data_IF_765414273702
#
_entry.id   IF_765414273702
#
_cell.length_a   1.000
_cell.length_b   1.000
_cell.length_c   1.000
_cell.angle_alpha   90.00
_cell.angle_beta   90.00
_cell.angle_gamma   90.00
#
_symmetry.space_group_name_H-M   'P 1'
#
loop_
_entity.id
_entity.type
_entity.pdbx_description
1 polymer ?
#
# COMPACT_ATOMS: atom_id res chain seq x y z
N UNK A 1 -39.14 0.56 21.24
CA UNK A 1 -38.79 -0.81 21.47
C UNK A 1 -37.77 -1.16 19.61
N UNK A 2 -36.93 -1.82 20.27
CA UNK A 2 -35.57 -2.31 20.10
C UNK A 2 -35.08 -2.40 18.28
N UNK A 3 -34.06 -2.03 17.88
CA UNK A 3 -33.09 -2.89 17.10
C UNK A 3 -32.21 -1.86 16.83
N UNK A 4 -31.54 -1.37 16.59
CA UNK A 4 -30.17 -1.88 17.15
C UNK A 4 -29.23 -2.14 15.48
N UNK A 5 -28.54 -1.37 15.64
CA UNK A 5 -27.18 -1.34 14.18
C UNK A 5 -26.07 -0.56 14.56
N UNK A 6 -25.33 -1.21 15.61
CA UNK A 6 -23.60 -1.12 15.91
C UNK A 6 -23.21 -1.73 14.56
N UNK A 7 -22.76 -0.20 13.48
CA UNK A 7 -21.53 -0.53 12.93
C UNK A 7 -20.24 -0.80 13.69
N UNK A 8 -19.96 -2.23 14.17
CA UNK A 8 -18.35 -2.20 14.95
C UNK A 8 -17.52 -2.39 13.46
N UNK A 9 -16.76 -0.88 13.53
CA UNK A 9 -15.64 -0.82 12.89
C UNK A 9 -15.13 -2.17 12.97
N UNK A 10 -14.45 -3.12 12.53
CA UNK A 10 -13.71 -3.94 12.80
C UNK A 10 -12.56 -3.90 12.47
N UNK A 11 -11.68 -2.88 13.07
CA UNK A 11 -10.20 -2.67 12.96
C UNK A 11 -9.33 -4.19 13.39
N UNK A 12 -10.35 -5.22 12.28
CA UNK A 12 -9.25 -6.31 12.35
C UNK A 12 -7.74 -6.35 11.91
N UNK A 13 -7.04 -5.88 12.69
CA UNK A 13 -5.90 -5.95 12.46
C UNK A 13 -5.41 -7.56 11.33
N UNK A 14 -5.10 -7.75 10.20
CA UNK A 14 -4.60 -8.78 9.40
C UNK A 14 -3.93 -9.17 10.56
N UNK A 15 -3.60 -10.17 11.32
CA UNK A 15 -3.21 -11.36 11.98
C UNK A 15 -2.04 -11.61 11.18
N UNK A 16 -0.71 -10.63 11.14
CA UNK A 16 0.18 -11.06 10.60
C UNK A 16 0.17 -12.36 10.94
N UNK A 17 0.72 -13.13 9.89
CA UNK A 17 1.13 -14.70 10.28
C UNK A 17 2.76 -14.61 11.00
N UNK A 18 2.26 -14.82 12.24
CA UNK A 18 3.25 -15.36 13.02
C UNK A 18 5.19 -15.49 12.36
N UNK A 19 5.53 -13.93 12.16
CA UNK A 19 6.49 -14.33 11.07
C UNK A 19 7.89 -15.15 11.96
N UNK A 20 7.75 -16.71 12.04
CA UNK A 20 9.12 -17.10 12.38
C UNK A 20 10.21 -17.03 11.65
N UNK A 21 10.72 -16.05 12.22
CA UNK A 21 11.96 -15.55 11.38
C UNK A 21 12.87 -16.75 11.44
N UNK A 22 13.29 -16.81 9.88
CA UNK A 22 14.22 -18.53 10.11
C UNK A 22 15.23 -18.20 10.96
N UNK A 23 16.24 -19.26 10.86
CA UNK A 23 17.14 -19.14 11.84
C UNK A 23 18.39 -18.37 11.83
N UNK A 24 18.08 -17.58 10.92
CA UNK A 24 19.13 -16.84 9.90
C UNK A 24 18.75 -15.20 10.10
N UNK A 25 17.50 -15.00 10.45
CA UNK A 25 16.59 -13.48 10.09
C UNK A 25 17.39 -12.68 11.63
N UNK A 26 18.51 -11.79 11.13
CA UNK A 26 18.63 -10.79 12.54
C UNK A 26 17.61 -9.87 12.48
N UNK A 27 16.88 -9.62 13.92
CA UNK A 27 16.13 -9.06 14.52
C UNK A 27 16.57 -7.72 14.59
N UNK A 28 16.10 -6.22 13.77
CA UNK A 28 16.70 -5.22 14.08
C UNK A 28 16.42 -4.43 15.42
N UNK A 29 17.28 -5.23 16.67
CA UNK A 29 17.09 -4.38 17.93
C UNK A 29 17.37 -3.10 17.85
N UNK A 30 18.31 -2.82 17.26
CA UNK A 30 18.28 -0.92 17.73
C UNK A 30 17.57 -0.35 17.22
N UNK A 31 16.30 -1.01 15.72
CA UNK A 31 15.21 0.09 15.87
C UNK A 31 13.86 -0.46 16.18
N UNK A 32 13.99 -1.74 16.51
CA UNK A 32 12.81 -2.65 17.45
C UNK A 32 12.82 -2.92 18.73
N UNK A 33 14.09 -2.47 19.54
CA UNK A 33 14.18 -3.09 20.69
C UNK A 33 14.47 -4.56 20.70
N UNK A 34 14.45 -4.98 22.10
CA UNK A 34 14.58 -6.37 22.39
C UNK A 34 12.90 -7.29 22.25
N UNK A 35 13.31 -7.99 21.86
CA UNK A 35 12.07 -8.88 21.26
C UNK A 35 11.18 -9.06 22.38
N UNK A 36 9.46 -8.62 22.46
CA UNK A 36 8.79 -8.51 23.51
C UNK A 36 7.53 -8.66 22.53
N UNK A 37 6.56 -9.28 23.15
CA UNK A 37 5.24 -9.64 22.44
C UNK A 37 4.72 -8.42 22.03
N UNK A 38 4.49 -7.15 23.04
CA UNK A 38 3.72 -6.08 22.31
C UNK A 38 4.31 -5.28 21.51
N UNK A 39 5.73 -5.49 20.72
CA UNK A 39 6.61 -5.26 20.00
C UNK A 39 6.32 -5.70 18.55
N UNK A 40 5.68 -7.07 19.01
CA UNK A 40 5.48 -7.20 17.67
C UNK A 40 3.94 -7.78 17.17
N UNK A 41 3.05 -7.29 18.00
CA UNK A 41 1.84 -7.30 17.72
C UNK A 41 1.18 -5.62 17.59
N UNK A 42 2.11 -4.20 18.38
CA UNK A 42 1.49 -3.35 18.20
C UNK A 42 2.21 -2.31 17.74
N UNK A 43 2.15 -1.39 16.94
CA UNK A 43 2.58 -0.14 15.93
C UNK A 43 3.38 0.37 16.95
N UNK A 44 4.83 1.02 17.20
CA UNK A 44 5.08 1.94 18.30
C UNK A 44 5.03 3.31 17.94
N UNK A 45 4.24 3.50 17.01
CA UNK A 45 3.87 4.51 16.74
C UNK A 45 2.53 4.95 15.73
N UNK A 46 1.95 5.92 16.32
CA UNK A 46 0.19 6.15 15.81
C UNK A 46 0.71 6.08 14.20
N UNK A 47 1.34 6.91 13.66
CA UNK A 47 1.57 6.94 12.05
C UNK A 47 2.57 5.79 11.65
N UNK A 48 2.86 4.87 11.98
CA UNK A 48 3.60 3.86 11.89
C UNK A 48 2.75 3.28 10.63
N UNK A 49 1.53 2.65 11.02
CA UNK A 49 0.89 2.36 9.86
C UNK A 49 0.19 3.17 9.02
N UNK A 50 -0.17 4.10 9.21
CA UNK A 50 -0.15 5.32 8.07
C UNK A 50 0.90 4.99 6.86
N UNK A 51 2.25 5.26 7.56
CA UNK A 51 3.42 5.76 5.94
C UNK A 51 3.57 4.17 6.03
N UNK A 52 3.75 2.87 6.54
CA UNK A 52 3.63 1.97 6.09
C UNK A 52 2.63 1.81 4.30
N UNK A 53 1.14 2.56 5.14
CA UNK A 53 0.00 2.13 3.79
C UNK A 53 -0.02 3.63 3.19
N UNK A 54 0.84 4.61 2.55
CA UNK A 54 1.06 5.82 2.31
C UNK A 54 0.46 6.07 0.91
N UNK A 55 0.49 5.32 0.48
CA UNK A 55 0.80 4.83 -1.51
C UNK A 55 -0.46 4.30 -1.52
N UNK A 56 -1.17 2.93 -0.83
CA UNK A 56 -2.52 2.18 -0.87
C UNK A 56 -3.19 3.48 -0.12
N UNK A 57 -3.06 4.27 0.88
CA UNK A 57 -4.42 5.37 1.29
C UNK A 57 -4.41 6.59 0.17
N UNK A 58 -3.63 6.95 -0.28
CA UNK A 58 -3.37 7.75 -1.35
C UNK A 58 -4.11 7.65 -2.66
N UNK A 59 -4.02 6.34 -3.23
CA UNK A 59 -4.65 5.39 -4.04
C UNK A 59 -6.01 5.67 -4.06
N UNK A 60 -6.53 5.09 -2.90
CA UNK A 60 -8.00 5.25 -2.19
C UNK A 60 -8.75 6.48 -2.23
N UNK A 61 -8.09 6.97 -1.86
CA UNK A 61 -8.51 8.56 -1.75
C UNK A 61 -8.83 8.90 -3.33
N UNK A 62 -7.57 8.97 -4.03
CA UNK A 62 -7.82 9.45 -5.50
C UNK A 62 -9.27 8.80 -6.51
N UNK A 63 -9.08 7.09 -5.96
CA UNK A 63 -10.17 6.53 -6.57
C UNK A 63 -11.41 6.88 -6.10
N UNK A 64 -11.37 7.18 -4.56
CA UNK A 64 -13.04 7.65 -3.91
C UNK A 64 -13.22 9.29 -4.34
N UNK A 65 -12.46 9.98 -4.57
CA UNK A 65 -12.48 11.47 -5.56
C UNK A 65 -13.21 11.29 -6.81
N UNK A 66 -12.26 10.84 -7.68
CA UNK A 66 -12.15 10.80 -8.75
C UNK A 66 -14.19 9.72 -9.42
N UNK A 67 -13.99 8.84 -8.20
CA UNK A 67 -15.92 8.68 -8.15
C UNK A 67 -16.75 9.52 -7.83
N UNK A 68 -16.34 10.72 -7.43
CA UNK A 68 -17.24 11.39 -6.43
C UNK A 68 -17.79 13.01 -7.67
N UNK A 69 -16.70 12.90 -8.35
CA UNK A 69 -16.51 14.10 -9.42
C UNK A 69 -16.97 13.38 -10.91
N UNK A 70 -16.25 12.59 -11.18
CA UNK A 70 -16.58 12.14 -12.51
C UNK A 70 -17.81 10.15 -12.44
N UNK A 71 -18.34 9.69 -11.09
CA UNK A 71 -18.71 8.70 -11.36
C UNK A 71 -18.19 7.34 -11.15
N UNK A 72 -18.92 6.52 -11.35
CA UNK A 72 -18.28 5.02 -10.82
C UNK A 72 -17.30 4.74 -12.27
N UNK A 73 -17.83 5.12 -13.89
CA UNK A 73 -17.38 4.53 -14.48
C UNK A 73 -15.83 4.85 -14.55
N UNK A 74 -15.09 6.10 -14.22
CA UNK A 74 -13.54 6.98 -14.21
C UNK A 74 -13.04 5.99 -13.58
N UNK A 75 -13.10 5.89 -12.08
CA UNK A 75 -12.00 5.11 -11.51
C UNK A 75 -12.08 3.34 -11.82
N UNK A 76 -13.22 2.62 -12.41
CA UNK A 76 -13.19 1.38 -13.32
C UNK A 76 -12.12 1.59 -14.74
N UNK A 77 -12.54 2.73 -15.33
CA UNK A 77 -11.76 2.64 -16.56
C UNK A 77 -10.02 2.63 -16.26
N UNK A 78 -9.59 3.70 -15.06
CA UNK A 78 -8.51 4.07 -14.54
C UNK A 78 -7.68 2.51 -13.97
N UNK A 79 -8.62 1.72 -13.33
CA UNK A 79 -8.15 0.24 -13.09
C UNK A 79 -8.21 -0.67 -14.10
N UNK A 80 -8.81 -0.55 -14.94
CA UNK A 80 -8.39 -1.18 -15.93
C UNK A 80 -7.12 -1.31 -17.14
N UNK A 81 -6.75 0.37 -17.01
CA UNK A 81 -5.84 0.65 -17.37
C UNK A 81 -4.01 0.48 -17.02
N UNK A 82 -4.63 0.44 -15.35
CA UNK A 82 -3.12 -0.27 -14.34
C UNK A 82 -3.07 -1.78 -14.81
N UNK A 83 -4.22 -2.55 -14.90
CA UNK A 83 -3.92 -3.81 -14.81
C UNK A 83 -3.04 -4.42 -16.74
N UNK A 84 -4.07 -3.39 -17.74
CA UNK A 84 -3.40 -3.52 -19.44
C UNK A 84 -2.20 -3.24 -19.12
N UNK A 85 -1.39 -2.21 -18.63
CA UNK A 85 -0.20 -1.53 -17.95
C UNK A 85 0.78 -2.86 -17.40
N UNK A 86 0.31 -3.33 -16.36
CA UNK A 86 1.03 -4.11 -16.14
C UNK A 86 1.46 -5.59 -16.54
N UNK A 87 -0.03 -5.74 -17.39
CA UNK A 87 0.64 -7.06 -18.09
C UNK A 87 1.52 -6.99 -19.58
N UNK A 88 1.78 -5.66 -20.26
CA UNK A 88 2.37 -5.33 -21.31
C UNK A 88 3.53 -5.02 -20.81
N UNK A 89 4.90 -6.12 -21.05
CA UNK A 89 6.01 -6.22 -21.01
C UNK A 89 6.64 -6.43 -22.45
N UNK A 90 7.83 -5.38 -22.34
CA UNK A 90 8.56 -5.08 -23.47
C UNK A 90 9.14 -6.62 -24.17
N UNK A 91 8.98 -7.04 -25.31
CA UNK A 91 10.09 -7.94 -25.90
C UNK A 91 11.13 -8.49 -25.03
N UNK A 92 10.92 -9.84 -24.89
CA UNK A 92 12.10 -10.44 -24.21
C UNK A 92 13.23 -9.58 -24.89
N UNK A 93 14.85 -9.80 -24.41
CA UNK A 93 16.30 -8.94 -23.97
C UNK A 93 16.14 -7.44 -24.08
N UNK A 94 14.63 -6.89 -24.18
CA UNK A 94 14.90 -5.42 -23.98
C UNK A 94 14.66 -5.37 -22.03
N UNK A 95 15.41 -4.35 -21.38
CA UNK A 95 14.58 -4.08 -20.09
C UNK A 95 13.29 -2.96 -20.36
N UNK A 96 12.86 -3.34 -19.12
CA UNK A 96 11.46 -3.02 -18.57
C UNK A 96 11.56 -1.79 -17.87
N UNK A 97 10.69 -0.84 -18.32
CA UNK A 97 10.65 0.40 -16.81
C UNK A 97 8.92 0.43 -16.44
N UNK A 98 8.95 1.15 -15.55
CA UNK A 98 7.56 0.92 -14.68
C UNK A 98 6.77 2.69 -15.07
N UNK A 99 7.54 3.25 -16.23
CA UNK A 99 6.99 4.79 -16.42
C UNK A 99 5.66 4.75 -17.02
N UNK A 100 5.04 3.48 -17.63
CA UNK A 100 3.63 3.88 -18.38
C UNK A 100 2.52 3.90 -16.87
N UNK A 101 2.83 2.90 -15.99
CA UNK A 101 2.41 2.74 -14.62
C UNK A 101 2.88 4.45 -13.78
N UNK A 102 3.85 4.97 -13.67
CA UNK A 102 4.14 6.09 -12.97
C UNK A 102 3.12 7.08 -13.72
N UNK A 103 3.19 7.62 -15.05
CA UNK A 103 2.07 8.26 -15.79
C UNK A 103 0.61 8.10 -15.08
N UNK A 104 0.17 6.62 -15.23
CA UNK A 104 -0.71 6.74 -14.96
C UNK A 104 -1.43 6.83 -13.48
N UNK A 105 0.12 6.87 -12.41
CA UNK A 105 -0.28 7.48 -10.99
C UNK A 105 -0.20 8.59 -10.97
N UNK A 106 0.30 9.42 -11.61
CA UNK A 106 1.05 10.72 -11.92
C UNK A 106 2.36 10.98 -10.69
N UNK A 107 3.09 10.14 -11.01
CA UNK A 107 3.71 10.35 -9.99
C UNK A 107 5.25 11.28 -10.97
N UNK A 108 5.04 10.74 -12.20
CA UNK A 108 6.21 11.35 -13.14
C UNK A 108 6.38 12.94 -12.84
N UNK A 109 5.28 13.60 -12.59
CA UNK A 109 5.51 15.40 -11.97
C UNK A 109 6.03 15.24 -10.66
N UNK A 110 6.95 14.47 -9.87
CA UNK A 110 7.33 14.72 -8.64
C UNK A 110 8.71 13.79 -8.55
N UNK A 111 9.48 14.02 -7.47
CA UNK A 111 10.84 13.57 -7.57
C UNK A 111 10.83 12.63 -6.47
N UNK A 112 10.94 11.68 -5.96
CA UNK A 112 11.24 10.50 -4.75
C UNK A 112 11.96 10.23 -4.03
N UNK A 113 12.33 9.65 -3.08
CA UNK A 113 13.90 9.05 -2.82
C UNK A 113 14.08 8.19 -3.49
N UNK A 114 13.62 7.08 -4.05
CA UNK A 114 13.29 5.95 -5.37
C UNK A 114 13.86 6.10 -6.40
N UNK A 115 13.77 7.61 -6.86
CA UNK A 115 14.75 8.21 -8.08
C UNK A 115 15.86 8.52 -8.25
N UNK A 116 16.41 8.55 -7.13
CA UNK A 116 17.82 9.22 -6.74
C UNK A 116 18.60 8.07 -6.21
N UNK A 117 18.37 7.00 -5.53
CA UNK A 117 19.46 6.11 -4.64
C UNK A 117 18.33 4.58 -4.93
N UNK A 118 18.46 4.96 -6.85
CA UNK A 118 18.14 3.68 -6.84
C UNK A 118 19.27 2.33 -7.14
#
# INVERSE_FOLDING_TARGET
NARGLGSQLKDSIPVTELSASGPFESHDLLRKGLPCVKNELLPSHPLELSEKNFQLNQDKMNFSTLRNIQGLFAPLKLQMEFKAVQQVQRLPFLPSSNLSLDILRGNDETIGFEDILN
#
